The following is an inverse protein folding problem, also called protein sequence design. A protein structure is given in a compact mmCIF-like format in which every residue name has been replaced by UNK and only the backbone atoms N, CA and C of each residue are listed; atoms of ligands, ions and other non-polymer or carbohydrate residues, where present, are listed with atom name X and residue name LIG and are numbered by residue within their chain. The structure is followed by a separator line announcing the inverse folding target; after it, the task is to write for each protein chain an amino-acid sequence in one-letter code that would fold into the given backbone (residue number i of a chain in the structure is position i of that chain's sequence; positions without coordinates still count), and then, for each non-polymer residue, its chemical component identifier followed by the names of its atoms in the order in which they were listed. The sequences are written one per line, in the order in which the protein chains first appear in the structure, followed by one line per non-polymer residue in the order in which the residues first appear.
data_IF_339314265840
#
_entry.id   IF_339314265840
#
_cell.length_a   1.000
_cell.length_b   1.000
_cell.length_c   1.000
_cell.angle_alpha   90.00
_cell.angle_beta   90.00
_cell.angle_gamma   90.00
#
_symmetry.space_group_name_H-M   'P 1'
#
loop_
_entity.id
_entity.type
_entity.pdbx_description
1 polymer ?
#
# COMPACT_ATOMS: atom_id res chain seq x y z
N UNK A 1 -22.01 -5.99 23.43
CA UNK A 1 -21.56 -4.52 22.58
C UNK A 1 -22.64 -3.82 22.38
N UNK A 2 -22.32 -2.10 22.23
CA UNK A 2 -23.64 -1.53 22.08
C UNK A 2 -23.20 -1.48 20.28
N UNK A 3 -24.73 -1.18 19.74
CA UNK A 3 -24.73 -1.28 18.51
C UNK A 3 -24.06 -0.29 17.50
N UNK A 4 -23.39 -0.48 16.75
CA UNK A 4 -22.94 0.71 16.02
C UNK A 4 -23.53 0.80 14.39
N UNK A 5 -23.39 2.08 13.75
CA UNK A 5 -24.04 2.57 12.21
C UNK A 5 -23.10 2.36 11.60
N UNK A 6 -23.20 1.64 10.32
CA UNK A 6 -22.26 1.30 9.31
C UNK A 6 -22.24 2.26 8.23
N UNK A 7 -21.50 3.17 8.11
CA UNK A 7 -21.18 3.91 6.94
C UNK A 7 -20.29 3.49 5.87
N UNK A 8 -21.25 3.53 4.61
CA UNK A 8 -20.99 3.06 3.31
C UNK A 8 -20.67 4.16 2.64
N UNK A 9 -20.03 4.15 1.26
CA UNK A 9 -19.60 4.84 0.38
C UNK A 9 -19.48 3.69 -1.01
N UNK A 10 -20.61 4.32 -1.88
CA UNK A 10 -21.57 3.69 -3.03
C UNK A 10 -21.31 4.65 -4.30
N UNK A 11 -20.32 3.99 -4.91
CA UNK A 11 -19.80 4.37 -6.42
C UNK A 11 -20.71 3.88 -7.42
N UNK A 12 -21.19 4.50 -8.19
CA UNK A 12 -21.95 4.42 -9.29
C UNK A 12 -21.34 4.18 -10.36
N UNK A 13 -22.02 3.60 -11.57
CA UNK A 13 -21.20 3.42 -12.69
C UNK A 13 -21.20 4.60 -13.35
N UNK A 14 -21.99 5.50 -13.37
CA UNK A 14 -22.22 6.82 -13.77
C UNK A 14 -21.00 7.68 -13.25
N UNK A 15 -20.03 6.64 -12.62
CA UNK A 15 -19.19 7.79 -11.35
C UNK A 15 -19.50 9.00 -10.34
N UNK A 16 -21.14 8.97 -10.05
CA UNK A 16 -21.36 9.82 -9.02
C UNK A 16 -21.31 8.93 -7.39
N UNK A 17 -20.72 9.55 -6.50
CA UNK A 17 -20.64 8.92 -5.06
C UNK A 17 -21.73 9.65 -4.28
N UNK A 18 -22.44 8.61 -3.55
CA UNK A 18 -23.51 8.65 -2.47
C UNK A 18 -22.29 8.06 -1.05
N UNK A 19 -22.65 8.79 -0.30
CA UNK A 19 -22.37 8.52 1.05
C UNK A 19 -23.85 8.31 1.88
N UNK A 20 -23.61 6.87 2.79
CA UNK A 20 -24.86 6.55 3.35
C UNK A 20 -24.55 5.57 4.65
N UNK A 21 -25.67 6.15 5.57
CA UNK A 21 -24.96 5.33 7.15
C UNK A 21 -26.36 4.50 7.24
N UNK A 22 -26.04 3.23 7.45
CA UNK A 22 -26.79 1.64 8.00
C UNK A 22 -27.09 2.83 9.36
N UNK A 23 -27.93 2.68 9.94
CA UNK A 23 -28.44 2.94 11.13
C UNK A 23 -28.28 1.85 11.95
N UNK A 24 -28.07 1.57 13.70
CA UNK A 24 -27.72 0.65 14.26
C UNK A 24 -29.08 -0.21 14.43
N UNK A 25 -30.30 -0.19 14.08
CA UNK A 25 -31.12 -0.92 14.03
C UNK A 25 -31.18 -1.92 13.12
N UNK A 26 -30.29 -2.34 12.25
CA UNK A 26 -30.16 -3.52 11.47
C UNK A 26 -29.33 -4.64 12.31
N UNK A 27 -29.39 -4.47 13.77
CA UNK A 27 -28.61 -5.25 14.36
C UNK A 27 -29.38 -6.04 15.48
N UNK A 28 -30.74 -5.34 15.13
CA UNK A 28 -31.90 -5.73 16.43
C UNK A 28 -32.48 -7.14 15.66
N UNK A 29 -32.53 -7.79 14.71
CA UNK A 29 -33.19 -9.09 14.73
C UNK A 29 -31.91 -10.39 14.42
N UNK A 30 -30.65 -9.81 14.44
CA UNK A 30 -29.58 -10.48 14.25
C UNK A 30 -28.38 -9.57 14.58
N UNK A 31 -27.70 -10.37 15.79
CA UNK A 31 -26.44 -9.48 16.32
C UNK A 31 -25.46 -9.74 15.16
N UNK A 32 -25.54 -11.28 14.94
CA UNK A 32 -24.04 -12.11 14.48
C UNK A 32 -24.08 -11.29 12.87
N UNK A 33 -25.21 -12.10 12.08
CA UNK A 33 -24.98 -11.85 10.64
C UNK A 33 -26.30 -11.05 9.95
N UNK A 34 -26.03 -9.69 8.92
CA UNK A 34 -26.79 -8.99 8.82
C UNK A 34 -26.95 -9.00 7.21
N UNK A 35 -28.30 -9.26 6.49
CA UNK A 35 -27.80 -8.81 4.45
C UNK A 35 -28.62 -7.85 4.44
N UNK A 36 -28.52 -6.83 4.08
CA UNK A 36 -29.18 -5.67 3.51
C UNK A 36 -29.13 -5.44 2.16
N UNK A 37 -30.51 -5.44 1.84
CA UNK A 37 -30.47 -5.28 -0.08
C UNK A 37 -30.61 -4.21 -0.41
N UNK A 38 -30.27 -3.40 -1.34
CA UNK A 38 -29.81 -1.77 -1.86
C UNK A 38 -30.74 -2.15 -3.21
N UNK A 39 -31.54 -0.89 -3.19
CA UNK A 39 -32.69 -1.05 -4.25
C UNK A 39 -32.27 0.23 -4.65
N UNK A 40 -31.58 0.84 -6.46
CA UNK A 40 -31.50 2.18 -6.76
C UNK A 40 -31.61 2.35 -8.36
N UNK A 41 -31.68 2.88 -8.68
CA UNK A 41 -32.41 3.42 -10.30
C UNK A 41 -30.80 3.17 -10.79
N UNK A 42 -29.91 3.72 -10.21
CA UNK A 42 -28.28 3.43 -11.07
C UNK A 42 -27.95 2.46 -10.49
N UNK A 43 -27.17 1.96 -11.62
CA UNK A 43 -25.92 0.72 -11.57
C UNK A 43 -24.69 0.73 -10.70
N UNK A 44 -24.29 0.20 -9.40
CA UNK A 44 -23.61 0.25 -8.43
C UNK A 44 -22.24 -0.48 -9.26
N UNK A 45 -21.29 0.14 -9.36
CA UNK A 45 -20.05 -0.34 -9.54
C UNK A 45 -19.26 -0.40 -8.15
N UNK A 46 -19.13 0.24 -7.38
CA UNK A 46 -18.36 -0.41 -5.97
C UNK A 46 -19.06 0.07 -4.83
N UNK A 47 -18.69 -0.74 -3.61
CA UNK A 47 -19.20 -0.35 -2.56
C UNK A 47 -18.20 -0.46 -1.55
N UNK A 48 -17.81 0.51 -0.61
CA UNK A 48 -16.86 0.60 0.30
C UNK A 48 -17.13 1.08 1.70
N UNK A 49 -17.06 -0.28 2.67
CA UNK A 49 -17.23 0.10 4.10
C UNK A 49 -16.42 0.85 4.74
N UNK A 50 -16.81 1.88 5.66
CA UNK A 50 -16.26 3.02 6.40
C UNK A 50 -14.99 3.31 5.59
N UNK A 51 -14.54 4.07 4.58
CA UNK A 51 -14.09 4.69 4.10
C UNK A 51 -13.12 5.96 4.38
N UNK A 52 -13.67 6.51 5.67
CA UNK A 52 -13.29 7.31 6.50
C UNK A 52 -12.93 6.98 7.60
N UNK A 53 -13.03 5.55 8.34
CA UNK A 53 -12.27 4.56 9.40
C UNK A 53 -12.67 5.61 10.81
N UNK A 54 -14.45 6.01 10.73
CA UNK A 54 -14.96 6.15 11.50
C UNK A 54 -15.36 5.18 12.56
N UNK A 55 -14.93 3.48 12.58
CA UNK A 55 -15.25 2.64 13.15
C UNK A 55 -13.97 1.81 13.14
N UNK A 56 -14.02 1.33 14.66
CA UNK A 56 -12.87 0.41 15.16
C UNK A 56 -12.23 -0.29 14.51
N UNK A 57 -12.84 -1.09 13.44
CA UNK A 57 -12.17 -2.48 12.86
C UNK A 57 -10.85 -1.90 12.51
N UNK A 58 -10.07 -3.09 12.84
CA UNK A 58 -8.97 -3.19 12.45
C UNK A 58 -8.45 -3.73 11.05
N UNK A 59 -9.07 -4.38 10.65
CA UNK A 59 -9.37 -5.31 9.23
C UNK A 59 -10.12 -4.34 7.95
N UNK A 60 -8.37 -3.91 6.85
CA UNK A 60 -9.26 -3.03 5.81
C UNK A 60 -10.04 -4.02 4.57
N UNK A 61 -8.93 -5.10 4.51
CA UNK A 61 -9.02 -6.37 3.19
C UNK A 61 -10.68 -6.44 2.99
N UNK A 62 -11.53 -6.66 3.53
CA UNK A 62 -12.61 -7.33 3.72
C UNK A 62 -13.96 -5.64 3.51
N UNK A 63 -13.56 -4.83 3.25
CA UNK A 63 -14.42 -3.84 3.55
C UNK A 63 -14.75 -3.03 1.99
N UNK A 64 -13.71 -3.61 0.77
CA UNK A 64 -14.65 -2.93 -0.23
C UNK A 64 -15.26 -4.67 -1.23
N UNK A 65 -16.28 -4.05 -1.94
CA UNK A 65 -17.04 -4.90 -2.94
C UNK A 65 -16.93 -4.05 -4.21
N UNK A 66 -16.75 -4.82 -5.52
CA UNK A 66 -15.85 -6.23 -5.45
C UNK A 66 -14.01 -5.93 -4.69
N UNK A 67 -14.18 -7.06 -3.74
CA UNK A 67 -12.96 -6.76 -3.05
C UNK A 67 -11.75 -6.80 -3.91
N UNK A 68 -10.80 -6.13 -3.22
CA UNK A 68 -9.44 -5.12 -4.22
C UNK A 68 -8.24 -5.85 -3.24
N UNK A 69 -7.08 -6.18 -4.01
CA UNK A 69 -6.04 -6.38 -3.18
C UNK A 69 -5.23 -5.06 -3.02
N UNK A 70 -5.44 -5.07 -1.16
CA UNK A 70 -4.57 -4.22 -0.69
C UNK A 70 -3.39 -4.49 -0.38
N UNK A 71 -1.97 -3.87 -0.95
CA UNK A 71 -0.69 -4.42 -0.55
C UNK A 71 -0.44 -4.39 0.80
N UNK A 72 -0.16 -5.03 2.01
CA UNK A 72 0.42 -4.19 3.16
C UNK A 72 1.71 -3.50 3.28
N UNK A 73 1.37 -2.81 4.22
CA UNK A 73 2.07 -1.62 4.61
C UNK A 73 3.73 -2.43 5.07
N UNK A 74 3.96 -3.52 4.67
CA UNK A 74 5.39 -4.27 4.91
C UNK A 74 5.80 -4.70 3.46
N UNK A 75 4.88 -4.78 2.71
CA UNK A 75 5.25 -5.48 1.36
C UNK A 75 5.88 -4.24 0.69
N UNK A 76 4.99 -3.13 1.06
CA UNK A 76 5.80 -1.55 -0.13
C UNK A 76 7.48 -1.35 0.58
N UNK A 77 7.64 -1.70 1.50
CA UNK A 77 8.98 -1.54 2.22
C UNK A 77 9.98 -2.28 1.66
N UNK A 78 9.57 -3.40 1.25
CA UNK A 78 10.16 -4.56 0.51
C UNK A 78 10.58 -4.05 -0.82
N UNK A 79 9.68 -3.49 -1.62
CA UNK A 79 9.78 -3.23 -3.05
C UNK A 79 10.68 -1.99 -3.54
N UNK A 80 10.91 -0.65 -2.32
CA UNK A 80 11.76 0.30 -2.54
C UNK A 80 13.40 -0.43 -2.77
N UNK A 81 13.88 -1.69 -2.38
CA UNK A 81 15.06 -1.53 -2.82
C UNK A 81 15.33 -1.76 -4.68
N UNK A 82 15.13 -0.22 -5.22
CA UNK A 82 15.43 0.24 -6.86
C UNK A 82 17.03 -0.18 -6.36
N UNK A 83 17.70 -1.39 -6.77
CA UNK A 83 18.68 -1.81 -7.11
C UNK A 83 20.03 -0.70 -7.81
N UNK A 84 20.65 -0.33 -6.91
CA UNK A 84 22.02 0.58 -7.08
C UNK A 84 22.90 -0.95 -7.22
N UNK A 85 23.26 -1.39 -8.09
CA UNK A 85 24.06 -2.42 -8.57
C UNK A 85 25.55 -1.74 -8.23
N UNK A 86 25.84 -1.85 -6.81
CA UNK A 86 27.04 -1.23 -6.36
C UNK A 86 28.12 -1.86 -7.18
N UNK A 87 28.60 -3.26 -7.92
CA UNK A 87 29.44 -4.00 -8.29
C UNK A 87 29.31 -3.12 -9.86
N UNK A 88 28.26 -2.59 -10.64
CA UNK A 88 28.76 -1.93 -11.79
C UNK A 88 28.61 -0.66 -12.21
N UNK A 89 29.03 0.11 -10.80
CA UNK A 89 28.89 1.34 -10.09
C UNK A 89 30.66 0.94 -9.79
N UNK A 90 31.31 0.42 -9.30
CA UNK A 90 32.52 -0.28 -8.81
C UNK A 90 33.55 -0.51 -10.41
N UNK A 91 33.19 -1.54 -11.24
CA UNK A 91 33.43 -1.48 -12.20
C UNK A 91 33.72 -0.06 -13.36
N UNK A 92 32.80 0.98 -13.34
CA UNK A 92 33.00 1.73 -14.16
C UNK A 92 34.17 2.76 -13.48
N UNK A 93 34.31 3.04 -12.27
CA UNK A 93 35.66 3.56 -11.77
C UNK A 93 37.04 3.18 -12.05
N UNK A 94 36.60 2.18 -12.52
CA UNK A 94 38.50 1.18 -12.69
C UNK A 94 38.64 1.49 -14.22
N UNK A 95 37.65 1.88 -14.88
CA UNK A 95 38.04 2.10 -16.19
C UNK A 95 38.50 3.70 -16.25
N UNK A 96 39.59 4.11 -16.18
CA UNK A 96 40.66 5.28 -16.56
C UNK A 96 41.55 5.04 -16.02
N UNK A 97 42.94 4.83 -16.30
CA UNK A 97 43.50 5.64 -17.30
C UNK A 97 44.69 4.86 -18.43
N UNK A 98 44.27 4.45 -19.21
CA UNK A 98 45.71 3.86 -20.50
C UNK A 98 46.85 4.67 -20.42
N UNK A 99 47.75 4.30 -19.77
CA UNK A 99 48.81 4.73 -19.39
C UNK A 99 49.83 4.91 -20.33
N UNK A 100 49.97 6.19 -20.67
CA UNK A 100 51.14 6.95 -21.50
C UNK A 100 52.10 6.66 -20.42
N UNK A 101 53.67 6.26 -21.05
CA UNK A 101 54.97 6.02 -20.80
C UNK A 101 54.93 7.52 -19.50
N UNK A 102 55.73 6.76 -18.56
CA UNK A 102 56.81 7.68 -17.79
C UNK A 102 57.06 6.58 -16.18
N UNK A 103 58.39 6.10 -16.00
CA UNK A 103 58.62 5.40 -15.32
C UNK A 103 58.76 6.25 -13.44
N UNK A 104 58.30 6.11 -12.45
CA UNK A 104 58.64 6.07 -11.09
C UNK A 104 57.21 5.46 -10.68
N UNK A 105 58.19 4.16 -10.05
CA UNK A 105 56.96 3.73 -8.90
C UNK A 105 57.65 4.71 -7.47
N UNK A 106 56.37 5.59 -7.05
CA UNK A 106 56.54 6.25 -5.82
C UNK A 106 55.84 5.20 -5.04
N UNK A 107 56.62 4.76 -3.97
CA UNK A 107 56.38 3.76 -3.17
C UNK A 107 55.93 4.14 -1.74
N UNK A 108 54.85 4.15 -1.42
CA UNK A 108 53.82 4.53 0.22
C UNK A 108 53.97 3.50 0.95
N UNK A 109 54.57 4.03 2.04
CA UNK A 109 54.85 3.02 3.40
C UNK A 109 53.53 2.69 3.86
N UNK A 110 53.18 1.83 4.01
CA UNK A 110 51.46 1.30 5.22
C UNK A 110 52.59 0.86 6.13
N UNK A 111 52.46 2.53 7.50
CA UNK A 111 52.54 1.52 8.53
C UNK A 111 51.52 0.60 9.47
N UNK A 112 51.45 -0.33 9.74
CA UNK A 112 50.82 -1.01 10.83
C UNK A 112 51.02 -0.94 11.94
N UNK A 113 49.92 -0.50 12.32
CA UNK A 113 49.92 -0.44 14.41
C UNK A 113 48.61 -1.30 14.30
N UNK A 114 49.23 -1.69 15.39
CA UNK A 114 48.54 -3.35 16.21
C UNK A 114 47.60 -4.21 15.21
#
# INVERSE_FOLDING_TARGET
GLPTPLPLLITNADGTEDMMTLPAEIWRRDVDKVTKLLIRDKAISSVALDPRHETADADFSNNHFPGRIEKSRIELYKSEDDTRDLMADMFQTLRERKGGKDGSIRTIPLKSNR
#
